data_IF_664836190422
#
_entry.id   IF_664836190422
#
_cell.length_a   1.000
_cell.length_b   1.000
_cell.length_c   1.000
_cell.angle_alpha   90.00
_cell.angle_beta   90.00
_cell.angle_gamma   90.00
#
_symmetry.space_group_name_H-M   'P 1'
#
loop_
_entity.id
_entity.type
_entity.pdbx_description
1 polymer ?
#
# COMPACT_ATOMS: atom_id res chain seq x y z
N UNK A 1 -13.83 -12.28 13.63
CA UNK A 1 -13.86 -12.16 12.56
C UNK A 1 -13.53 -10.97 12.15
N UNK A 2 -13.67 -9.79 12.30
CA UNK A 2 -13.74 -8.43 11.65
C UNK A 2 -12.08 -8.32 12.36
N UNK A 3 -10.85 -8.51 12.60
CA UNK A 3 -9.50 -8.69 12.91
C UNK A 3 -9.14 -9.71 11.67
N UNK A 4 -9.93 -11.00 11.28
CA UNK A 4 -8.91 -11.40 10.36
C UNK A 4 -9.51 -11.08 8.95
N UNK A 5 -10.64 -10.06 8.60
CA UNK A 5 -11.57 -9.85 7.43
C UNK A 5 -10.06 -8.45 7.30
N UNK A 6 -10.04 -7.85 8.19
CA UNK A 6 -8.82 -6.66 8.22
C UNK A 6 -7.65 -6.92 7.40
N UNK A 7 -7.17 -7.70 8.54
CA UNK A 7 -6.48 -8.39 7.97
C UNK A 7 -5.86 -9.17 6.32
N UNK A 8 -6.82 -9.22 6.36
CA UNK A 8 -7.37 -9.98 4.35
C UNK A 8 -7.15 -9.23 3.71
N UNK A 9 -8.12 -8.02 3.87
CA UNK A 9 -8.54 -6.52 3.57
C UNK A 9 -6.88 -6.00 3.00
N UNK A 10 -5.76 -5.93 3.95
CA UNK A 10 -5.09 -4.59 3.94
C UNK A 10 -3.85 -5.83 3.16
N UNK A 11 -3.91 -6.98 3.43
CA UNK A 11 -2.79 -8.11 1.96
C UNK A 11 -3.25 -7.75 0.86
N UNK A 12 -4.82 -8.01 0.53
CA UNK A 12 -5.32 -7.25 -1.06
C UNK A 12 -4.68 -6.50 -1.34
N UNK A 13 -4.97 -5.04 -0.87
CA UNK A 13 -4.77 -4.04 -0.80
C UNK A 13 -2.74 -3.70 -1.11
N UNK A 14 -2.48 -4.44 -0.89
CA UNK A 14 -0.69 -4.30 -0.69
C UNK A 14 -0.44 -5.50 -1.58
N UNK A 15 -1.08 -6.45 -2.21
CA UNK A 15 -0.72 -7.31 -3.29
C UNK A 15 -1.21 -6.43 -4.75
N UNK A 16 -2.28 -5.64 -4.39
CA UNK A 16 -2.84 -4.76 -6.13
C UNK A 16 -1.88 -3.74 -6.43
N UNK A 17 -1.21 -3.47 -5.10
CA UNK A 17 -0.02 -2.02 -4.87
C UNK A 17 1.10 -2.37 -5.77
N UNK A 18 1.50 -3.90 -5.42
CA UNK A 18 2.84 -4.70 -5.59
C UNK A 18 2.38 -4.83 -7.51
N UNK A 19 1.99 -5.54 -7.71
CA UNK A 19 1.67 -5.24 -9.53
C UNK A 19 1.54 -3.99 -9.98
N UNK A 20 0.68 -3.34 -9.37
CA UNK A 20 0.88 -1.90 -9.82
C UNK A 20 2.23 -0.71 -10.08
N UNK A 21 3.25 -1.17 -9.02
CA UNK A 21 4.15 -0.92 -8.85
C UNK A 21 5.45 -1.26 -10.10
N UNK A 22 5.25 -2.84 -10.50
CA UNK A 22 6.00 -3.05 -11.83
C UNK A 22 5.17 -2.25 -12.97
N UNK A 23 4.18 -2.02 -13.08
CA UNK A 23 3.84 -1.18 -14.30
C UNK A 23 3.86 0.42 -14.05
N UNK A 24 3.89 0.87 -12.66
CA UNK A 24 4.53 2.85 -12.73
C UNK A 24 5.77 2.05 -13.02
N UNK A 25 6.68 1.14 -12.57
CA UNK A 25 8.11 1.63 -13.04
C UNK A 25 8.77 1.35 -14.55
N UNK A 26 7.37 0.97 -15.35
CA UNK A 26 7.74 1.14 -16.90
C UNK A 26 6.77 2.23 -17.27
N UNK A 27 5.81 2.39 -17.10
CA UNK A 27 5.24 3.67 -17.75
C UNK A 27 4.81 4.79 -17.41
N UNK A 28 5.35 5.07 -16.04
CA UNK A 28 4.76 5.99 -14.82
C UNK A 28 3.33 6.07 -14.89
N UNK A 29 3.37 6.92 -13.60
CA UNK A 29 2.29 7.17 -12.09
C UNK A 29 1.12 8.36 -13.04
N UNK A 30 1.13 8.47 -14.42
CA UNK A 30 -0.08 9.52 -15.01
C UNK A 30 -0.79 8.63 -15.28
N UNK A 31 -0.34 7.08 -16.47
CA UNK A 31 -0.97 6.47 -17.06
C UNK A 31 -1.69 5.42 -16.37
N UNK A 32 -1.80 5.69 -15.40
CA UNK A 32 -2.49 4.43 -14.28
C UNK A 32 -4.36 5.41 -14.84
N UNK A 33 -5.07 4.49 -14.16
CA UNK A 33 -6.63 4.87 -13.96
C UNK A 33 -6.95 5.72 -12.55
N UNK A 34 -7.93 6.75 -12.70
CA UNK A 34 -8.00 7.37 -11.08
C UNK A 34 -8.49 6.35 -9.79
N UNK A 35 -8.57 5.19 -10.77
CA UNK A 35 -8.94 4.44 -9.38
C UNK A 35 -7.66 3.71 -9.12
N UNK A 36 -6.92 3.09 -10.06
CA UNK A 36 -5.69 2.44 -9.70
C UNK A 36 -4.76 3.46 -8.90
N UNK A 37 -4.66 4.62 -9.33
CA UNK A 37 -3.84 6.04 -8.06
C UNK A 37 -5.15 5.92 -6.73
N UNK A 38 -6.10 5.95 -6.93
CA UNK A 38 -6.40 5.95 -5.19
C UNK A 38 -5.70 4.73 -4.56
N UNK A 39 -5.78 3.13 -5.18
CA UNK A 39 -5.49 2.16 -4.91
C UNK A 39 -4.15 2.29 -4.21
N UNK A 40 -3.30 2.52 -5.13
CA UNK A 40 -1.55 3.13 -4.64
C UNK A 40 -1.73 4.36 -3.71
N UNK A 41 -2.53 5.06 -3.74
CA UNK A 41 -2.82 6.32 -2.48
C UNK A 41 -2.80 5.32 -1.04
N UNK A 42 -4.37 4.54 -1.45
CA UNK A 42 -4.23 3.76 -0.26
C UNK A 42 -3.22 2.90 0.42
N UNK A 43 -2.79 2.09 -0.48
CA UNK A 43 -1.52 1.18 0.21
C UNK A 43 -0.37 2.46 0.57
N UNK A 44 0.12 2.81 0.24
CA UNK A 44 1.25 4.36 0.12
C UNK A 44 0.72 4.74 1.88
N UNK A 45 -0.38 4.75 2.15
CA UNK A 45 -1.06 5.58 3.85
C UNK A 45 -0.55 3.96 4.51
N UNK A 46 -1.23 2.72 4.31
CA UNK A 46 -1.05 1.49 5.00
C UNK A 46 0.38 0.94 5.29
N UNK A 47 1.13 1.35 4.03
CA UNK A 47 2.00 0.62 4.45
C UNK A 47 3.42 1.86 5.02
N UNK A 48 3.15 2.95 5.22
CA UNK A 48 3.78 4.22 6.27
C UNK A 48 3.35 4.19 7.58
N UNK A 49 1.59 3.91 8.02
CA UNK A 49 1.50 3.36 9.02
C UNK A 49 1.74 2.38 9.83
N UNK A 50 2.41 1.28 8.91
CA UNK A 50 3.20 -0.07 10.01
C UNK A 50 4.04 -0.11 9.90
N UNK A 51 5.38 1.51 9.38
CA UNK A 51 6.34 1.84 10.47
C UNK A 51 5.85 2.54 11.17
N UNK A 52 6.22 2.21 12.41
CA UNK A 52 6.31 2.88 13.65
C UNK A 52 7.50 2.92 14.23
N UNK A 53 8.07 3.96 14.73
CA UNK A 53 9.59 4.46 15.68
C UNK A 53 9.04 3.82 16.78
N UNK A 54 9.87 2.46 16.79
CA UNK A 54 10.52 1.51 17.97
C UNK A 54 10.99 2.54 19.26
N UNK A 55 10.63 2.45 20.52
CA UNK A 55 11.25 2.85 21.95
C UNK A 55 13.13 2.39 21.64
N UNK A 56 13.31 1.35 21.08
CA UNK A 56 14.65 1.51 20.92
C UNK A 56 15.56 2.28 19.55
N UNK A 57 14.99 2.62 18.82
CA UNK A 57 15.38 3.67 18.15
C UNK A 57 15.16 5.18 18.71
N UNK A 58 14.98 5.55 20.05
CA UNK A 58 15.49 6.90 20.87
C UNK A 58 16.81 7.26 21.29
N UNK A 59 17.10 7.99 20.57
CA UNK A 59 18.97 8.18 20.51
C UNK A 59 19.00 9.11 22.05
#
# INVERSE_FOLDING_TARGET
EEHYETARGVQKVLQRYKDLKDIIAILGMEELSEEDKLTVARARKIQKFLSQPFSVAEI
#
